data_IF_340278542642
#
_entry.id   IF_340278542642
#
_cell.length_a   1.000
_cell.length_b   1.000
_cell.length_c   1.000
_cell.angle_alpha   90.00
_cell.angle_beta   90.00
_cell.angle_gamma   90.00
#
_symmetry.space_group_name_H-M   'P 1'
#
loop_
_entity.id
_entity.type
_entity.pdbx_description
1 polymer ?
#
# COMPACT_ATOMS: atom_id res chain seq x y z
N UNK A 1 26.36 -29.02 -33.61
CA UNK A 1 26.13 -29.51 -32.70
C UNK A 1 25.18 -29.52 -31.37
N UNK A 2 24.53 -29.63 -31.33
CA UNK A 2 23.83 -31.00 -30.78
C UNK A 2 24.35 -31.23 -29.16
N UNK A 3 23.05 -31.70 -28.56
CA UNK A 3 23.06 -33.09 -27.98
C UNK A 3 21.20 -32.89 -27.18
N UNK A 4 20.32 -33.40 -27.99
CA UNK A 4 19.83 -34.76 -27.98
C UNK A 4 18.86 -34.63 -26.65
N UNK A 5 17.64 -34.79 -26.91
CA UNK A 5 16.45 -35.15 -25.66
C UNK A 5 16.62 -36.54 -25.22
N UNK A 6 16.17 -36.95 -24.51
CA UNK A 6 15.32 -38.18 -23.91
C UNK A 6 14.73 -37.97 -22.70
N UNK A 7 14.09 -38.48 -21.68
CA UNK A 7 12.57 -38.88 -22.41
C UNK A 7 11.59 -38.85 -21.26
N UNK A 8 10.37 -38.96 -21.42
CA UNK A 8 9.23 -38.66 -20.67
C UNK A 8 8.34 -40.20 -20.58
N UNK A 9 7.75 -40.93 -19.75
CA UNK A 9 7.30 -41.72 -19.76
C UNK A 9 6.15 -41.90 -19.19
N UNK A 10 4.90 -41.86 -19.53
CA UNK A 10 3.30 -42.15 -19.36
C UNK A 10 2.91 -43.81 -18.42
N UNK A 11 2.29 -43.32 -17.53
CA UNK A 11 1.28 -44.47 -17.33
C UNK A 11 -0.05 -44.01 -17.15
N UNK A 12 -0.89 -44.76 -17.63
CA UNK A 12 -2.50 -44.47 -17.83
C UNK A 12 -2.40 -45.88 -17.20
N UNK A 13 -4.27 -46.12 -16.49
CA UNK A 13 -4.95 -46.64 -15.55
C UNK A 13 -6.10 -46.61 -15.58
N UNK A 14 -6.88 -46.83 -16.65
CA UNK A 14 -8.38 -46.71 -16.56
C UNK A 14 -9.40 -48.03 -15.92
N UNK A 15 -10.14 -47.61 -15.34
CA UNK A 15 -10.81 -48.77 -14.68
C UNK A 15 -12.52 -48.00 -14.69
N UNK A 16 -13.19 -48.68 -15.29
CA UNK A 16 -14.80 -47.83 -15.37
C UNK A 16 -15.32 -49.49 -15.29
N UNK A 17 -16.71 -49.18 -14.19
CA UNK A 17 -17.94 -50.03 -14.19
C UNK A 17 -18.84 -49.96 -13.61
N UNK A 18 -19.83 -49.09 -13.79
CA UNK A 18 -21.18 -48.57 -13.27
C UNK A 18 -21.96 -49.82 -13.21
N UNK A 19 -22.45 -49.73 -11.26
CA UNK A 19 -24.23 -50.39 -11.35
C UNK A 19 -24.97 -50.10 -10.26
N UNK A 20 -25.93 -49.30 -10.61
CA UNK A 20 -27.28 -49.21 -10.66
C UNK A 20 -28.06 -50.10 -9.21
N UNK A 21 -28.73 -48.96 -8.84
CA UNK A 21 -29.97 -48.97 -7.98
C UNK A 21 -30.97 -50.76 -8.34
N UNK A 22 -31.40 -51.36 -7.48
CA UNK A 22 -32.90 -51.41 -6.82
C UNK A 22 -32.95 -52.30 -5.86
N UNK A 23 -33.56 -52.17 -4.37
CA UNK A 23 -34.50 -52.35 -3.84
C UNK A 23 -34.92 -53.84 -3.64
N UNK A 24 -35.76 -54.24 -2.24
CA UNK A 24 -36.39 -54.93 -1.74
C UNK A 24 -35.58 -56.36 -0.60
N UNK A 25 -35.76 -56.83 0.17
CA UNK A 25 -36.72 -56.25 1.42
C UNK A 25 -36.71 -57.28 2.88
N UNK A 26 -36.69 -56.69 3.88
CA UNK A 26 -37.30 -56.89 5.26
C UNK A 26 -36.70 -58.25 5.96
N UNK A 27 -35.69 -58.47 7.08
CA UNK A 27 -36.60 -58.72 8.39
C UNK A 27 -36.52 -57.86 9.58
N UNK A 28 -37.67 -58.09 10.10
CA UNK A 28 -38.17 -57.33 11.53
C UNK A 28 -37.38 -57.24 12.74
N UNK A 29 -37.87 -56.14 13.67
CA UNK A 29 -37.56 -56.30 15.27
C UNK A 29 -36.37 -55.52 15.73
N UNK A 30 -37.39 -54.57 17.04
CA UNK A 30 -36.04 -53.34 17.46
C UNK A 30 -35.38 -52.88 18.48
N UNK A 31 -34.90 -52.32 18.39
CA UNK A 31 -34.26 -51.88 20.05
C UNK A 31 -34.25 -50.00 19.73
N UNK A 32 -35.60 -49.60 20.48
CA UNK A 32 -34.90 -48.07 21.77
C UNK A 32 -34.72 -46.98 20.97
N UNK A 33 -35.13 -46.10 20.79
CA UNK A 33 -34.03 -44.80 20.29
C UNK A 33 -33.61 -43.63 21.41
N UNK A 34 -31.89 -44.28 21.41
CA UNK A 34 -31.16 -43.20 22.37
C UNK A 34 -30.97 -41.52 22.31
N UNK A 35 -31.86 -40.91 22.55
CA UNK A 35 -31.50 -39.21 22.39
C UNK A 35 -30.23 -38.86 22.61
N UNK A 36 -29.46 -38.48 21.43
CA UNK A 36 -28.03 -37.87 21.18
C UNK A 36 -28.25 -36.25 21.52
N UNK A 37 -27.67 -36.04 22.71
CA UNK A 37 -27.71 -34.72 22.60
C UNK A 37 -26.73 -33.90 21.71
N UNK A 38 -27.26 -32.56 20.83
CA UNK A 38 -26.25 -32.01 20.01
C UNK A 38 -25.26 -31.86 20.76
N UNK A 39 -23.74 -31.99 19.69
CA UNK A 39 -23.14 -31.55 19.87
C UNK A 39 -22.50 -30.17 19.80
N UNK A 40 -21.54 -29.18 21.33
CA UNK A 40 -21.38 -28.05 20.89
C UNK A 40 -20.82 -27.72 19.73
N UNK A 41 -21.46 -26.82 18.14
CA UNK A 41 -20.78 -26.53 16.96
C UNK A 41 -19.58 -25.30 17.27
N UNK A 42 -18.58 -26.08 17.71
CA UNK A 42 -17.24 -24.98 17.56
C UNK A 42 -17.47 -24.22 16.46
N UNK A 43 -18.06 -22.60 16.76
CA UNK A 43 -17.47 -21.75 15.71
C UNK A 43 -16.34 -21.58 15.28
N UNK A 44 -15.77 -22.22 13.93
CA UNK A 44 -14.71 -22.13 13.33
C UNK A 44 -14.10 -20.38 13.68
N UNK A 45 -13.88 -19.63 14.55
CA UNK A 45 -13.45 -18.59 14.45
C UNK A 45 -12.70 -17.87 13.17
N UNK A 46 -13.48 -17.54 12.45
CA UNK A 46 -12.55 -17.21 11.23
C UNK A 46 -11.41 -16.29 11.10
N UNK A 47 -10.05 -15.68 11.00
CA UNK A 47 -9.69 -15.01 11.83
C UNK A 47 -10.18 -13.46 10.71
N UNK A 48 -10.29 -12.52 11.43
CA UNK A 48 -10.48 -11.59 11.24
C UNK A 48 -10.21 -10.37 10.76
N UNK A 49 -10.82 -10.03 9.73
CA UNK A 49 -9.60 -9.57 8.77
C UNK A 49 -8.75 -8.06 9.86
N UNK A 50 -7.99 -7.67 8.97
CA UNK A 50 -7.50 -6.46 9.62
C UNK A 50 -8.06 -5.20 9.62
N UNK A 51 -8.24 -4.72 10.86
CA UNK A 51 -9.20 -3.55 11.13
C UNK A 51 -8.59 -2.26 10.55
N UNK A 52 -9.53 -1.69 9.69
CA UNK A 52 -8.90 -0.56 8.82
C UNK A 52 -8.39 0.76 9.96
N UNK A 53 -7.34 0.92 9.58
CA UNK A 53 -7.48 2.38 10.54
C UNK A 53 -8.53 3.09 10.65
N UNK A 54 -8.46 3.22 12.15
CA UNK A 54 -9.53 4.79 12.03
C UNK A 54 -9.04 5.87 11.76
N UNK A 55 -7.97 6.33 11.48
CA UNK A 55 -7.57 7.28 10.61
C UNK A 55 -6.90 7.00 9.28
N UNK A 56 -6.94 7.71 8.47
CA UNK A 56 -6.47 7.36 6.96
C UNK A 56 -5.38 8.86 6.48
N UNK A 57 -4.47 8.83 5.88
CA UNK A 57 -3.38 9.91 5.56
C UNK A 57 -3.61 9.91 3.95
N UNK A 58 -3.37 11.20 4.01
CA UNK A 58 -2.92 11.54 2.28
C UNK A 58 -1.70 12.57 2.09
N UNK A 59 -1.25 12.53 1.00
CA UNK A 59 -0.16 13.84 0.98
C UNK A 59 -1.09 14.86 0.69
N UNK A 60 -0.47 15.74 1.07
CA UNK A 60 -1.38 17.18 0.52
C UNK A 60 0.65 17.97 0.30
N UNK A 61 0.01 19.37 -0.63
CA UNK A 61 0.95 20.10 -0.94
C UNK A 61 1.51 20.93 0.55
N UNK A 62 1.03 21.16 1.69
CA UNK A 62 1.41 21.94 3.05
C UNK A 62 1.71 20.81 4.25
N UNK A 63 1.58 19.77 3.61
CA UNK A 63 1.29 18.73 5.05
C UNK A 63 1.44 17.44 4.71
N UNK A 64 0.43 16.46 5.65
CA UNK A 64 -0.67 15.49 5.12
C UNK A 64 -1.55 15.87 5.60
N UNK A 65 -3.14 15.30 5.11
CA UNK A 65 -4.23 15.33 5.34
C UNK A 65 -4.29 13.73 5.66
N UNK A 66 -4.83 14.22 7.44
CA UNK A 66 -5.82 13.11 8.21
C UNK A 66 -7.30 12.90 7.78
N UNK A 67 -7.87 11.57 7.55
CA UNK A 67 -9.14 11.75 7.28
C UNK A 67 -9.85 10.59 8.43
N UNK A 68 -10.90 10.90 8.63
CA UNK A 68 -11.56 10.29 9.87
C UNK A 68 -12.17 9.43 9.23
N UNK A 69 -12.04 8.03 9.36
CA UNK A 69 -12.25 6.86 8.21
C UNK A 69 -13.73 6.89 8.61
N UNK A 70 -14.54 7.19 9.90
CA UNK A 70 -16.08 6.80 9.97
C UNK A 70 -16.78 7.95 9.41
N UNK A 71 -15.92 9.07 9.76
CA UNK A 71 -17.05 10.56 9.21
C UNK A 71 -16.48 11.15 7.89
N UNK A 72 -15.56 10.81 7.59
CA UNK A 72 -14.92 11.30 6.42
C UNK A 72 -14.18 12.84 6.66
N UNK A 73 -14.26 13.33 7.86
CA UNK A 73 -14.08 14.54 7.81
C UNK A 73 -12.08 14.93 8.18
N UNK A 74 -11.71 15.63 7.33
CA UNK A 74 -10.80 15.89 7.21
C UNK A 74 -9.62 17.41 8.30
N UNK A 75 -8.24 17.08 8.26
CA UNK A 75 -7.92 17.62 8.79
C UNK A 75 -6.40 17.46 8.36
N UNK A 76 -6.01 19.06 8.42
CA UNK A 76 -4.01 19.62 7.72
C UNK A 76 -3.59 19.33 8.85
N UNK A 77 -2.41 18.12 8.69
CA UNK A 77 -1.45 18.13 9.42
C UNK A 77 -0.23 18.94 8.86
N UNK A 78 -0.33 20.26 9.16
CA UNK A 78 0.71 21.32 8.36
C UNK A 78 2.37 21.17 8.26
N UNK A 79 3.07 21.25 7.80
CA UNK A 79 4.50 21.81 7.82
C UNK A 79 4.64 22.75 8.97
N UNK A 80 5.97 22.12 9.63
CA UNK A 80 6.37 23.51 10.99
C UNK A 80 5.16 23.00 11.95
N UNK A 81 4.11 21.67 11.97
CA UNK A 81 3.61 20.87 13.51
C UNK A 81 5.19 20.28 13.85
N UNK A 82 4.28 19.99 15.17
CA UNK A 82 5.51 18.58 16.07
C UNK A 82 5.40 17.57 15.34
N UNK A 83 6.88 17.14 15.14
CA UNK A 83 7.17 15.97 14.32
C UNK A 83 6.42 14.89 15.22
N UNK A 84 6.95 14.59 16.74
CA UNK A 84 5.80 13.59 17.31
C UNK A 84 4.81 13.29 16.83
N UNK A 85 4.02 14.30 16.83
CA UNK A 85 2.56 14.50 16.57
C UNK A 85 2.33 13.54 14.81
N UNK A 86 3.49 14.00 14.10
CA UNK A 86 3.24 13.48 12.96
C UNK A 86 3.65 12.00 12.88
N UNK A 87 4.08 12.02 13.68
CA UNK A 87 4.98 10.74 13.14
C UNK A 87 4.20 9.24 14.41
N UNK A 88 3.55 10.27 14.97
CA UNK A 88 2.21 9.22 16.06
C UNK A 88 1.02 8.68 14.76
N UNK A 89 0.80 9.63 13.78
CA UNK A 89 -0.32 9.98 12.65
C UNK A 89 0.06 8.44 11.68
N UNK A 90 1.02 8.44 11.60
CA UNK A 90 1.77 8.05 10.33
C UNK A 90 1.46 6.60 10.87
N UNK A 91 2.37 5.98 11.81
CA UNK A 91 2.27 4.95 12.87
C UNK A 91 1.13 4.56 12.86
N UNK A 92 0.29 5.16 12.90
CA UNK A 92 -0.86 4.60 13.33
C UNK A 92 -1.48 4.11 12.49
N UNK A 93 -1.25 4.93 10.68
CA UNK A 93 -1.95 4.47 9.71
C UNK A 93 -1.25 3.65 9.30
N UNK A 94 0.19 3.38 9.26
CA UNK A 94 1.14 2.60 8.66
C UNK A 94 2.09 1.70 8.98
N UNK A 95 2.24 1.21 10.43
CA UNK A 95 2.81 1.08 11.27
C UNK A 95 4.24 2.04 11.28
N UNK A 96 5.07 1.55 12.05
CA UNK A 96 6.71 1.96 12.58
C UNK A 96 7.34 1.91 11.07
N UNK A 97 8.50 3.06 11.29
CA UNK A 97 9.16 3.19 9.96
C UNK A 97 10.22 1.84 10.13
N UNK A 98 10.61 1.76 8.90
CA UNK A 98 12.15 1.05 8.41
C UNK A 98 12.99 2.07 8.91
N UNK A 99 13.25 3.10 8.78
CA UNK A 99 14.60 3.61 9.43
C UNK A 99 14.47 5.09 9.14
N UNK A 100 15.67 5.35 10.28
CA UNK A 100 15.80 6.89 10.57
C UNK A 100 17.60 7.07 9.71
N UNK A 101 17.45 8.29 9.47
CA UNK A 101 19.20 9.13 8.80
C UNK A 101 18.89 10.22 9.04
N UNK A 102 20.41 10.66 9.66
CA UNK A 102 20.19 11.87 9.45
C UNK A 102 21.17 12.82 8.16
N UNK A 103 21.27 13.52 8.19
CA UNK A 103 21.34 14.28 6.50
C UNK A 103 22.07 15.39 7.41
N UNK A 104 23.31 15.39 7.74
CA UNK A 104 24.20 16.75 8.26
C UNK A 104 24.02 18.11 7.07
N UNK A 105 24.38 17.57 5.87
CA UNK A 105 24.89 18.51 4.76
C UNK A 105 24.11 18.71 4.02
N UNK A 106 22.55 18.92 4.34
CA UNK A 106 21.53 19.14 3.67
C UNK A 106 21.89 20.90 3.51
N UNK A 107 21.23 21.38 2.03
CA UNK A 107 21.30 22.81 2.03
C UNK A 107 20.54 23.54 2.17
N UNK A 108 19.47 23.29 3.72
CA UNK A 108 18.42 24.02 4.09
C UNK A 108 18.82 23.31 5.51
N UNK A 109 19.89 23.54 6.12
CA UNK A 109 20.46 22.91 7.58
C UNK A 109 20.17 21.39 7.85
N UNK A 110 21.26 20.72 8.85
CA UNK A 110 20.81 19.45 9.31
C UNK A 110 19.37 18.80 9.25
N UNK A 111 18.85 18.26 8.73
CA UNK A 111 17.55 17.26 9.11
C UNK A 111 17.64 15.80 9.25
N UNK A 112 16.92 15.14 9.71
CA UNK A 112 16.47 13.76 10.04
C UNK A 112 15.38 12.79 8.79
N UNK A 113 15.66 12.18 7.95
CA UNK A 113 15.06 11.44 7.43
C UNK A 113 13.92 10.13 7.68
N UNK A 114 13.23 10.11 7.65
CA UNK A 114 12.45 8.72 8.22
C UNK A 114 11.19 8.39 7.66
N UNK A 115 12.03 6.62 7.38
CA UNK A 115 11.56 6.01 6.09
C UNK A 115 10.29 5.03 6.68
N UNK A 116 9.26 5.06 5.67
CA UNK A 116 8.44 3.14 5.63
C UNK A 116 8.59 2.49 4.55
N UNK A 117 8.54 1.63 4.76
CA UNK A 117 8.30 0.58 3.69
C UNK A 117 7.42 0.78 2.55
N UNK A 118 5.99 1.42 2.81
CA UNK A 118 5.16 2.17 1.41
C UNK A 118 5.92 2.85 0.53
N UNK A 119 7.34 3.73 1.02
CA UNK A 119 7.77 4.34 -0.33
C UNK A 119 7.77 5.83 0.53
N UNK A 120 7.07 6.10 2.14
CA UNK A 120 7.27 7.35 2.38
C UNK A 120 8.20 7.60 3.06
N UNK A 121 8.99 9.03 3.45
CA UNK A 121 10.05 9.44 3.53
C UNK A 121 9.61 10.88 4.11
N UNK A 122 9.82 10.73 5.67
CA UNK A 122 9.57 12.23 6.29
C UNK A 122 10.75 13.18 6.78
N UNK A 123 10.86 14.69 6.28
CA UNK A 123 11.79 15.23 6.79
C UNK A 123 11.37 16.05 8.16
N UNK A 124 12.37 15.91 9.05
CA UNK A 124 12.10 16.82 10.26
C UNK A 124 13.44 17.20 10.31
N UNK A 125 12.83 18.53 11.05
CA UNK A 125 14.18 19.19 11.04
C UNK A 125 13.43 20.10 12.68
N UNK A 126 14.52 20.07 13.74
CA UNK A 126 14.46 21.08 14.35
C UNK A 126 13.22 20.63 15.60
N UNK A 127 12.43 19.46 15.44
CA UNK A 127 11.73 18.76 15.59
C UNK A 127 10.20 19.26 15.63
N UNK A 128 10.15 19.58 14.23
CA UNK A 128 9.55 19.88 13.18
C UNK A 128 9.02 19.05 11.84
N UNK A 129 7.77 18.60 11.38
CA UNK A 129 8.14 17.98 10.40
C UNK A 129 7.67 19.14 9.51
N UNK A 130 8.85 19.44 8.81
CA UNK A 130 8.90 20.05 7.50
C UNK A 130 8.79 19.84 6.26
N UNK A 131 9.06 18.22 5.69
CA UNK A 131 8.56 18.00 4.18
C UNK A 131 8.31 16.25 4.53
N UNK A 132 7.69 15.71 2.92
CA UNK A 132 7.41 14.33 2.68
C UNK A 132 8.11 14.02 1.21
N UNK A 133 8.43 12.66 1.46
CA UNK A 133 8.70 12.60 -0.19
C UNK A 133 8.22 11.23 -0.33
N UNK A 134 7.74 10.84 -1.35
CA UNK A 134 6.72 9.51 -1.90
C UNK A 134 7.63 8.83 -3.27
N UNK A 135 8.23 7.59 -3.17
CA UNK A 135 8.64 6.53 -4.40
C UNK A 135 7.57 5.44 -4.13
N UNK A 136 8.13 4.93 -5.53
CA UNK A 136 7.36 3.29 -5.50
C UNK A 136 7.90 2.52 -3.64
N UNK A 137 6.82 2.46 -3.83
CA UNK A 137 7.12 0.87 -2.44
C UNK A 137 8.16 -0.27 -3.32
N UNK A 138 9.19 -0.88 -2.54
CA UNK A 138 9.78 -1.90 -2.64
C UNK A 138 9.53 -3.39 -2.66
N UNK A 139 8.23 -2.90 -2.12
CA UNK A 139 7.38 -4.46 -2.10
C UNK A 139 5.28 -3.85 -2.14
N UNK A 140 4.64 -4.89 -2.68
CA UNK A 140 3.03 -4.40 -2.67
C UNK A 140 2.87 -4.03 -1.53
N UNK A 141 2.23 -2.82 -1.27
CA UNK A 141 1.54 -2.42 -0.39
C UNK A 141 0.05 -3.08 -0.30
N UNK A 142 -0.73 -3.41 0.49
CA UNK A 142 -2.26 -3.77 1.15
C UNK A 142 -2.80 -2.16 0.78
N UNK A 143 -3.84 -2.46 -0.46
CA UNK A 143 -5.11 -1.60 -0.38
C UNK A 143 -5.81 -1.36 0.64
N UNK A 144 -5.58 0.29 0.40
CA UNK A 144 -5.96 0.89 1.75
C UNK A 144 -4.71 2.21 2.54
N UNK A 145 -3.15 1.44 2.06
CA UNK A 145 -2.34 2.27 2.17
C UNK A 145 -1.20 2.90 1.59
N UNK A 146 -1.42 2.57 0.35
CA UNK A 146 -1.04 3.42 -0.69
C UNK A 146 -0.79 4.55 0.21
N UNK A 147 0.74 5.37 -0.49
CA UNK A 147 0.98 6.68 -0.62
C UNK A 147 0.48 8.21 -1.11
N UNK A 148 -0.43 8.82 -0.84
CA UNK A 148 -0.90 9.03 -2.15
C UNK A 148 -1.83 10.45 -2.19
N UNK A 149 -2.25 11.26 -2.91
CA UNK A 149 -3.39 12.70 -2.40
C UNK A 149 -4.54 12.06 -2.33
N UNK A 150 -5.21 12.67 -1.85
CA UNK A 150 -6.64 12.98 -1.78
C UNK A 150 -7.29 12.26 -3.03
N UNK A 151 -6.98 12.83 -4.32
CA UNK A 151 -6.84 12.64 -5.79
C UNK A 151 -6.63 11.51 -6.07
N UNK A 152 -5.56 10.39 -5.55
CA UNK A 152 -5.35 9.67 -5.80
C UNK A 152 -3.90 9.63 -6.50
N UNK A 153 -3.29 10.51 -6.43
CA UNK A 153 -1.61 11.02 -7.03
C UNK A 153 -0.79 10.39 -5.89
N UNK A 154 -0.35 9.40 -7.03
CA UNK A 154 1.35 9.20 -5.83
C UNK A 154 2.44 8.54 -6.91
N UNK A 155 3.31 8.09 -6.15
CA UNK A 155 4.25 7.52 -6.66
C UNK A 155 4.17 6.14 -7.65
N UNK A 156 4.14 6.39 -9.23
CA UNK A 156 3.73 5.27 -10.05
C UNK A 156 1.86 5.71 -10.89
N UNK A 157 1.72 7.06 -10.45
CA UNK A 157 0.60 7.35 -11.44
C UNK A 157 1.53 7.77 -12.44
N UNK A 158 0.42 7.73 -13.65
CA UNK A 158 1.08 7.99 -14.69
C UNK A 158 0.61 9.64 -15.24
N UNK A 159 1.69 10.47 -15.96
CA UNK A 159 1.38 11.75 -16.12
C UNK A 159 -0.02 12.03 -16.58
N UNK A 160 -0.83 11.59 -17.39
CA UNK A 160 -1.91 11.77 -18.13
C UNK A 160 -3.01 11.59 -16.50
N UNK A 161 -2.95 10.93 -15.51
CA UNK A 161 -3.49 10.38 -14.10
C UNK A 161 -3.39 12.15 -13.25
N UNK A 162 -2.08 12.37 -13.47
CA UNK A 162 -1.46 13.81 -12.86
C UNK A 162 -2.23 14.88 -13.35
N UNK A 163 -2.02 14.94 -15.07
CA UNK A 163 -2.93 15.84 -15.40
C UNK A 163 -3.99 16.02 -15.39
N UNK A 164 -4.90 14.92 -15.24
CA UNK A 164 -6.21 14.59 -14.75
C UNK A 164 -6.69 15.42 -13.43
N UNK A 165 -5.55 15.32 -12.65
CA UNK A 165 -6.20 15.34 -11.29
C UNK A 165 -5.60 16.76 -10.79
N UNK A 166 -4.71 17.56 -11.29
CA UNK A 166 -4.05 18.63 -10.80
C UNK A 166 -3.45 19.84 -12.45
N UNK A 167 -3.55 20.95 -12.41
CA UNK A 167 -2.84 21.40 -13.51
C UNK A 167 -1.35 21.72 -12.92
N UNK A 168 -0.62 21.13 -13.89
CA UNK A 168 0.86 21.08 -13.88
C UNK A 168 1.58 21.94 -14.85
N UNK A 169 2.91 22.20 -13.73
CA UNK A 169 4.23 22.99 -15.14
C UNK A 169 5.09 21.83 -15.51
N UNK A 170 5.42 21.25 -16.64
CA UNK A 170 6.57 20.40 -16.51
C UNK A 170 7.52 21.07 -17.43
N UNK A 171 8.98 20.48 -16.90
CA UNK A 171 9.90 21.16 -17.82
C UNK A 171 11.20 19.75 -16.88
N UNK A 172 12.44 19.88 -17.85
CA UNK A 172 13.54 19.16 -18.15
C UNK A 172 14.34 20.13 -17.11
N UNK A 173 14.90 19.30 -16.20
CA UNK A 173 16.01 19.75 -14.89
C UNK A 173 16.99 18.50 -14.98
N UNK A 174 17.91 18.73 -14.19
CA UNK A 174 18.96 17.98 -13.88
C UNK A 174 18.20 16.20 -13.15
N UNK A 175 17.33 16.72 -12.64
CA UNK A 175 16.54 15.71 -11.65
C UNK A 175 15.81 14.58 -13.01
N UNK A 176 15.29 15.12 -14.58
CA UNK A 176 14.91 14.17 -14.97
C UNK A 176 13.52 15.57 -16.00
N UNK A 177 12.40 14.83 -16.19
CA UNK A 177 11.44 15.31 -16.09
C UNK A 177 10.61 15.84 -15.13
N UNK A 178 10.37 17.06 -14.78
CA UNK A 178 10.48 17.49 -13.19
C UNK A 178 9.18 18.19 -13.50
N UNK A 179 8.12 18.32 -12.98
CA UNK A 179 6.54 18.77 -12.68
C UNK A 179 6.55 19.30 -11.29
N UNK A 180 5.50 20.45 -11.38
CA UNK A 180 5.16 21.22 -10.64
C UNK A 180 3.53 21.34 -10.29
N UNK A 181 2.80 20.74 -9.21
CA UNK A 181 1.73 20.93 -8.89
C UNK A 181 0.89 21.26 -7.69
N UNK A 182 1.20 22.79 -7.57
CA UNK A 182 0.78 24.00 -6.40
C UNK A 182 2.31 23.76 -5.49
N UNK A 183 2.08 23.24 -4.42
CA UNK A 183 3.00 23.20 -3.62
C UNK A 183 3.97 21.53 -3.23
N UNK A 184 3.03 21.00 -4.22
CA UNK A 184 3.84 19.84 -4.47
C UNK A 184 4.78 19.80 -5.81
N UNK A 185 5.85 19.13 -5.63
CA UNK A 185 6.71 18.58 -6.96
C UNK A 185 7.15 17.22 -7.25
N UNK A 186 7.45 17.21 -8.08
CA UNK A 186 7.72 15.16 -8.85
C UNK A 186 8.44 15.06 -10.04
N UNK A 187 9.17 13.76 -10.76
CA UNK A 187 9.75 13.54 -11.74
C UNK A 187 8.77 12.59 -12.42
N UNK A 188 8.71 12.55 -13.56
CA UNK A 188 8.33 11.07 -14.51
C UNK A 188 8.94 11.09 -14.95
N UNK A 189 9.42 9.50 -15.19
CA UNK A 189 10.22 8.69 -15.63
C UNK A 189 10.81 9.00 -17.32
N UNK A 190 9.81 9.92 -18.14
CA UNK A 190 10.11 10.32 -19.02
C UNK A 190 8.96 11.54 -19.50
N UNK A 191 8.60 11.65 -20.53
CA UNK A 191 7.87 12.62 -21.20
C UNK A 191 6.85 12.17 -21.68
N UNK A 192 6.58 10.71 -22.23
CA UNK A 192 5.11 10.80 -22.72
C UNK A 192 4.14 10.00 -21.04
N UNK A 193 2.67 10.26 -21.93
CA UNK A 193 1.36 10.71 -21.10
C UNK A 193 1.30 9.53 -20.11
N UNK A 194 1.98 8.41 -20.63
CA UNK A 194 1.72 7.26 -19.65
C UNK A 194 3.39 6.83 -18.78
N UNK A 195 4.01 8.01 -18.80
CA UNK A 195 5.08 7.78 -17.73
C UNK A 195 4.79 8.12 -16.39
N UNK A 196 5.19 7.12 -15.26
CA UNK A 196 4.73 6.83 -14.12
C UNK A 196 6.11 7.84 -13.27
N UNK A 197 5.14 8.48 -12.28
CA UNK A 197 5.80 9.22 -11.32
C UNK A 197 6.89 8.56 -10.46
N UNK A 198 7.92 8.64 -10.70
CA UNK A 198 9.41 8.32 -10.15
C UNK A 198 9.25 8.42 -8.15
N UNK A 199 8.78 9.61 -7.95
CA UNK A 199 8.98 10.72 -7.12
C UNK A 199 8.42 11.84 -7.17
N UNK A 200 7.88 12.15 -5.79
CA UNK A 200 6.65 12.72 -5.56
C UNK A 200 7.23 13.86 -4.07
N UNK A 201 7.11 14.66 -4.11
CA UNK A 201 7.46 15.85 -2.74
C UNK A 201 6.61 16.91 -2.93
N UNK A 202 6.65 17.37 -1.76
CA UNK A 202 6.18 18.92 -1.13
C UNK A 202 6.91 19.37 0.31
N UNK A 203 6.92 20.87 0.89
CA UNK A 203 7.75 20.87 1.86
C UNK A 203 9.40 20.89 1.44
N UNK A 204 10.31 21.01 2.37
CA UNK A 204 11.58 20.97 2.26
C UNK A 204 11.80 19.90 1.57
N UNK A 205 12.84 19.68 0.89
CA UNK A 205 13.33 18.46 -0.12
C UNK A 205 15.23 18.93 0.35
N UNK A 206 15.72 17.51 0.63
CA UNK A 206 16.86 17.18 0.82
C UNK A 206 17.32 16.94 -1.00
N UNK A 207 17.17 17.63 -1.83
CA UNK A 207 17.60 17.66 -2.90
C UNK A 207 18.73 18.52 -3.45
N UNK A 208 20.14 17.94 -3.74
CA UNK A 208 21.21 18.88 -4.66
C UNK A 208 20.67 19.12 -5.38
N UNK A 209 21.03 20.51 -5.73
CA UNK A 209 20.51 21.27 -7.39
C UNK A 209 22.36 21.79 -7.07
#
# INVERSE_FOLDING_TARGET
MSYRAIVFALVLGAGACSQSEKERAAVDAPAVPAAQAPAPTVGTDSPAAPAEPAVAVALDGEGLRLVDSKTGSTRLLAFGADSAAALQALTTAWGAPAERAAQPDCGAGPLTSIRWPNGLTVLVQEAKFTGWSATAPRQPVPAGRAVQTMSGVGAGSTRGEVEGAYAINVSKTTLGTEFQAGAMSGVFADSTPGAPVEVLWAGMSCVYR
#
